data_IF_250677584587
#
_entry.id   IF_250677584587
#
_cell.length_a   1.000
_cell.length_b   1.000
_cell.length_c   1.000
_cell.angle_alpha   90.00
_cell.angle_beta   90.00
_cell.angle_gamma   90.00
#
_symmetry.space_group_name_H-M   'P 1'
#
loop_
_entity.id
_entity.type
_entity.pdbx_description
1 polymer ?
#
# COMPACT_ATOMS: atom_id res chain seq x y z
N UNK A 1 48.70 -12.83 -23.97
CA UNK A 1 47.59 -12.37 -25.01
C UNK A 1 46.56 -12.28 -24.14
N UNK A 2 46.17 -11.61 -23.44
CA UNK A 2 45.15 -11.15 -22.36
C UNK A 2 44.16 -10.44 -23.22
N UNK A 3 43.03 -10.88 -23.48
CA UNK A 3 42.09 -10.36 -24.16
C UNK A 3 41.32 -9.26 -22.76
N UNK A 4 41.24 -8.29 -22.45
CA UNK A 4 40.62 -7.53 -21.96
C UNK A 4 39.49 -6.70 -22.72
N UNK A 5 38.59 -7.94 -22.40
CA UNK A 5 37.21 -7.52 -22.75
C UNK A 5 36.70 -6.45 -21.73
N UNK A 6 36.38 -5.24 -22.15
CA UNK A 6 36.00 -4.01 -22.14
C UNK A 6 33.95 -4.04 -21.56
N UNK A 7 34.23 -5.02 -20.55
CA UNK A 7 32.29 -4.61 -20.08
C UNK A 7 31.62 -3.84 -20.83
N UNK A 8 30.76 -3.68 -21.59
CA UNK A 8 29.69 -2.51 -22.21
C UNK A 8 28.83 -1.57 -21.28
N UNK A 9 29.42 -0.98 -21.21
CA UNK A 9 29.19 0.26 -20.51
C UNK A 9 27.71 0.05 -19.96
N UNK A 10 27.24 -0.53 -18.74
CA UNK A 10 25.75 -0.66 -18.58
C UNK A 10 24.98 1.05 -18.59
N UNK A 11 24.30 1.10 -19.55
CA UNK A 11 23.61 2.05 -19.80
C UNK A 11 22.11 1.81 -18.93
N UNK A 12 22.73 2.23 -17.23
CA UNK A 12 21.09 1.70 -16.39
C UNK A 12 20.58 2.98 -16.70
N UNK A 13 19.88 2.85 -17.34
CA UNK A 13 18.63 3.44 -17.44
C UNK A 13 18.21 4.63 -16.30
N UNK A 14 18.75 5.48 -16.31
CA UNK A 14 18.07 6.45 -14.75
C UNK A 14 16.91 5.88 -14.31
N UNK A 15 17.22 5.49 -12.94
CA UNK A 15 15.56 5.73 -12.52
C UNK A 15 15.10 6.89 -13.09
N UNK A 16 13.31 7.24 -12.85
CA UNK A 16 12.25 8.39 -13.23
C UNK A 16 12.50 8.81 -11.55
N UNK A 17 14.14 9.56 -11.64
CA UNK A 17 14.00 10.80 -11.31
C UNK A 17 13.88 11.93 -11.23
N UNK A 18 12.32 12.70 -11.30
CA UNK A 18 12.17 13.57 -10.64
C UNK A 18 11.14 13.80 -9.60
N UNK A 19 10.87 14.12 -8.41
CA UNK A 19 9.59 14.55 -8.26
C UNK A 19 9.23 15.37 -8.69
N UNK A 20 8.03 14.99 -9.42
CA UNK A 20 7.35 15.42 -10.43
C UNK A 20 5.94 16.65 -10.10
N UNK A 21 6.01 17.76 -10.20
CA UNK A 21 5.28 18.64 -10.05
C UNK A 21 4.05 17.94 -9.82
N UNK A 22 2.50 18.53 -8.71
CA UNK A 22 1.60 18.24 -8.75
C UNK A 22 0.68 18.06 -9.60
N UNK A 23 0.56 17.34 -10.62
CA UNK A 23 -0.19 17.85 -12.16
C UNK A 23 -1.82 18.38 -12.19
N UNK A 24 -2.00 19.36 -12.78
CA UNK A 24 -3.19 19.55 -13.15
C UNK A 24 -4.13 18.66 -13.17
N UNK A 25 -3.89 17.07 -13.70
CA UNK A 25 -4.75 15.83 -13.46
C UNK A 25 -4.99 15.47 -12.23
N UNK A 26 -3.87 15.21 -11.11
CA UNK A 26 -4.36 15.02 -9.84
C UNK A 26 -4.83 16.01 -9.01
N UNK A 27 -4.62 17.12 -9.32
CA UNK A 27 -5.68 17.98 -8.88
C UNK A 27 -7.36 17.95 -9.40
N UNK A 28 -7.25 17.47 -10.43
CA UNK A 28 -8.98 17.49 -11.00
C UNK A 28 -9.04 16.10 -10.51
N UNK A 29 -8.07 15.18 -9.76
CA UNK A 29 -8.44 13.69 -9.06
C UNK A 29 -8.95 14.08 -8.17
N UNK A 30 -7.95 14.86 -7.44
CA UNK A 30 -8.56 14.95 -5.67
C UNK A 30 -9.99 15.76 -5.68
N UNK A 31 -10.03 16.65 -6.74
CA UNK A 31 -11.24 17.16 -6.38
C UNK A 31 -12.50 16.60 -6.98
N UNK A 32 -12.46 15.42 -7.96
CA UNK A 32 -13.63 14.88 -8.41
C UNK A 32 -14.11 13.99 -7.01
N UNK A 33 -12.81 13.53 -6.64
CA UNK A 33 -12.88 12.33 -5.37
C UNK A 33 -13.31 13.13 -3.96
N UNK A 34 -13.10 14.50 -3.83
CA UNK A 34 -13.59 15.53 -2.61
C UNK A 34 -14.90 15.83 -2.83
N UNK A 35 -15.48 15.79 -4.03
CA UNK A 35 -16.88 15.89 -4.61
C UNK A 35 -17.77 14.55 -4.21
N UNK A 36 -16.98 13.50 -4.76
CA UNK A 36 -17.94 11.64 -5.10
C UNK A 36 -18.22 11.59 -3.75
N UNK A 37 -16.82 11.79 -2.52
CA UNK A 37 -16.95 10.96 -1.30
C UNK A 37 -18.21 11.64 -0.52
N UNK A 38 -18.35 13.01 -0.54
CA UNK A 38 -19.79 13.08 0.42
C UNK A 38 -20.71 13.11 -0.13
N UNK A 39 -20.94 12.96 -1.63
CA UNK A 39 -22.02 12.74 -2.75
C UNK A 39 -22.29 11.40 -2.44
N UNK A 40 -21.56 10.05 -2.32
CA UNK A 40 -21.61 9.16 -2.03
C UNK A 40 -21.90 8.42 -0.08
N UNK A 41 -21.77 9.03 0.51
CA UNK A 41 -21.78 9.35 1.61
C UNK A 41 -23.28 9.21 1.82
N UNK A 42 -23.67 10.97 1.47
CA UNK A 42 -25.26 11.53 1.35
C UNK A 42 -26.05 10.58 0.62
N UNK A 43 -25.70 10.06 -0.50
CA UNK A 43 -26.47 8.89 -1.12
C UNK A 43 -26.68 7.82 -0.41
N UNK A 44 -25.57 7.24 -0.01
CA UNK A 44 -25.27 5.97 1.04
C UNK A 44 -26.51 6.09 2.14
N UNK A 45 -26.74 7.48 2.60
CA UNK A 45 -27.27 7.67 3.86
C UNK A 45 -29.12 7.67 3.95
N UNK A 46 -29.18 8.29 2.23
CA UNK A 46 -30.72 8.35 1.74
C UNK A 46 -31.01 7.21 1.73
N UNK A 47 -30.54 6.30 0.75
CA UNK A 47 -30.76 5.46 -0.05
C UNK A 47 -30.83 3.80 0.61
N UNK A 48 -29.63 3.60 1.36
CA UNK A 48 -29.48 2.28 2.23
C UNK A 48 -30.80 2.75 3.32
N UNK A 49 -31.49 1.25 2.90
CA UNK A 49 -32.25 1.48 4.41
C UNK A 49 -31.03 1.23 5.64
N UNK A 50 -32.09 1.81 6.76
CA UNK A 50 -31.13 1.70 8.07
C UNK A 50 -31.42 0.06 8.68
N UNK A 51 -30.56 -0.61 7.74
CA UNK A 51 -30.23 -1.79 8.48
C UNK A 51 -28.67 -2.31 8.93
N UNK A 52 -28.99 -2.90 9.73
CA UNK A 52 -27.31 -3.09 10.78
C UNK A 52 -26.24 -2.71 10.66
N UNK A 53 -25.81 -2.70 8.97
CA UNK A 53 -24.49 -2.76 8.18
C UNK A 53 -24.72 -1.18 7.04
N UNK A 54 -25.39 -0.53 7.12
CA UNK A 54 -25.63 0.95 6.27
C UNK A 54 -24.19 1.15 6.08
N UNK A 55 -23.40 1.34 7.13
CA UNK A 55 -22.14 2.64 7.41
C UNK A 55 -20.80 1.50 6.70
N UNK A 56 -20.80 0.28 6.72
CA UNK A 56 -19.65 -0.16 6.22
C UNK A 56 -19.78 -0.50 5.00
N UNK A 57 -21.18 -0.53 4.20
CA UNK A 57 -21.61 -0.13 2.53
C UNK A 57 -20.86 1.17 1.97
N UNK A 58 -21.22 2.24 2.92
CA UNK A 58 -20.53 3.41 2.53
C UNK A 58 -19.30 3.37 2.29
N UNK A 59 -18.72 3.32 3.62
CA UNK A 59 -17.09 3.18 3.72
C UNK A 59 -16.44 2.25 2.96
N UNK A 60 -16.85 1.00 2.19
CA UNK A 60 -16.06 0.50 1.12
C UNK A 60 -16.59 1.13 0.17
N UNK A 61 -17.56 2.22 -0.43
CA UNK A 61 -18.13 2.55 -1.66
C UNK A 61 -16.78 3.40 -1.56
N UNK A 62 -16.68 4.68 -0.54
CA UNK A 62 -15.62 5.52 -0.27
C UNK A 62 -14.25 4.91 -0.58
N UNK A 63 -14.04 3.86 -0.30
CA UNK A 63 -12.83 3.22 -0.44
C UNK A 63 -12.21 3.02 -1.73
N UNK A 64 -13.27 1.99 -2.09
CA UNK A 64 -13.29 1.75 -3.72
C UNK A 64 -12.82 3.27 -4.62
N UNK A 65 -14.15 4.54 -4.26
CA UNK A 65 -13.17 5.76 -4.98
C UNK A 65 -12.27 6.35 -4.53
N UNK A 66 -11.58 6.09 -3.18
CA UNK A 66 -10.52 6.40 -3.44
C UNK A 66 -9.28 5.60 -4.01
N UNK A 67 -9.77 4.54 -4.00
CA UNK A 67 -8.69 3.41 -5.05
C UNK A 67 -8.60 4.19 -6.44
N UNK A 68 -10.21 3.64 -7.02
CA UNK A 68 -10.53 4.35 -8.34
C UNK A 68 -9.96 5.78 -9.40
N UNK A 69 -9.78 6.49 -7.91
CA UNK A 69 -9.11 7.87 -8.20
C UNK A 69 -8.05 7.87 -8.39
N UNK A 70 -6.97 6.81 -7.24
CA UNK A 70 -5.85 6.73 -7.61
C UNK A 70 -5.51 6.03 -9.06
N UNK A 71 -6.20 4.66 -9.04
CA UNK A 71 -5.54 4.43 -10.83
C UNK A 71 -6.45 5.17 -11.81
N UNK A 72 -7.11 6.07 -11.80
CA UNK A 72 -7.48 7.30 -12.71
C UNK A 72 -6.06 8.06 -13.10
N UNK A 73 -5.88 8.83 -12.03
CA UNK A 73 -4.51 9.84 -11.58
C UNK A 73 -3.50 8.57 -12.29
N UNK A 74 -3.11 7.42 -12.35
CA UNK A 74 -1.93 7.09 -12.59
C UNK A 74 -2.25 6.56 -14.30
N UNK A 75 -3.70 6.39 -14.77
CA UNK A 75 -3.58 6.53 -16.24
C UNK A 75 -3.34 7.40 -16.86
N UNK A 76 -3.96 8.49 -16.25
CA UNK A 76 -4.01 9.54 -16.72
C UNK A 76 -2.52 9.90 -17.43
N UNK A 77 -1.41 9.68 -16.59
CA UNK A 77 -0.68 9.96 -16.92
C UNK A 77 -0.05 9.11 -18.14
N UNK A 78 -0.12 8.23 -18.72
CA UNK A 78 0.32 7.52 -20.13
C UNK A 78 1.50 6.80 -19.60
N UNK A 79 1.11 5.91 -18.21
CA UNK A 79 2.82 5.00 -17.97
C UNK A 79 3.02 4.34 -19.29
N UNK A 80 4.32 4.15 -19.21
CA UNK A 80 4.77 3.45 -20.40
C UNK A 80 4.50 1.90 -19.85
N UNK A 81 4.50 1.24 -21.15
CA UNK A 81 4.74 -0.28 -20.86
C UNK A 81 5.57 -0.88 -20.12
N UNK A 82 7.23 -0.20 -19.88
CA UNK A 82 7.94 -0.51 -19.15
C UNK A 82 7.34 -0.61 -17.75
N UNK A 83 7.18 0.92 -17.20
CA UNK A 83 6.34 1.35 -15.77
C UNK A 83 5.34 0.65 -15.13
N UNK A 84 4.10 0.11 -16.24
CA UNK A 84 3.56 -1.03 -15.71
C UNK A 84 3.83 -2.55 -15.73
N UNK A 85 5.27 -3.20 -16.55
CA UNK A 85 5.52 -4.19 -16.52
C UNK A 85 6.40 -4.24 -14.88
N UNK A 86 7.06 -2.94 -14.84
CA UNK A 86 7.81 -3.28 -13.39
C UNK A 86 6.81 -3.31 -11.96
N UNK A 87 5.78 -2.49 -12.39
CA UNK A 87 4.93 -2.39 -11.38
C UNK A 87 4.11 -3.57 -11.05
N UNK A 88 4.06 -4.50 -12.20
CA UNK A 88 3.34 -6.17 -12.05
C UNK A 88 4.56 -6.75 -11.38
N UNK A 89 5.91 -6.82 -11.94
CA UNK A 89 6.88 -7.75 -11.40
C UNK A 89 6.76 -7.38 -9.70
N UNK A 90 6.79 -6.39 -9.40
CA UNK A 90 6.88 -5.62 -7.96
C UNK A 90 5.84 -6.33 -7.08
N UNK A 91 4.75 -6.60 -7.87
CA UNK A 91 3.04 -6.96 -7.13
C UNK A 91 3.22 -8.23 -6.88
N UNK A 92 3.43 -8.92 -8.27
CA UNK A 92 3.98 -10.40 -8.22
C UNK A 92 4.55 -11.17 -6.89
N UNK A 93 6.35 -10.20 -6.76
CA UNK A 93 6.79 -10.57 -5.86
C UNK A 93 6.80 -10.65 -4.48
N UNK A 94 5.51 -9.14 -4.08
CA UNK A 94 4.45 -8.91 -3.16
C UNK A 94 3.87 -10.22 -2.74
N UNK A 95 3.35 -10.88 -3.42
CA UNK A 95 1.83 -11.79 -3.68
C UNK A 95 2.87 -12.84 -3.42
N UNK A 96 3.65 -12.86 -3.97
CA UNK A 96 4.70 -14.95 -4.09
C UNK A 96 5.66 -14.45 -2.58
N UNK A 97 5.79 -13.64 -2.12
CA UNK A 97 6.89 -13.34 -0.67
C UNK A 97 5.02 -13.47 0.53
N UNK A 98 4.10 -13.13 -0.24
CA UNK A 98 3.07 -12.90 1.32
C UNK A 98 2.70 -14.79 1.10
N UNK A 99 2.82 -15.36 0.07
CA UNK A 99 2.53 -16.29 -0.23
C UNK A 99 2.76 -17.66 0.13
N UNK A 100 4.46 -17.26 -0.07
CA UNK A 100 5.84 -18.27 0.91
C UNK A 100 5.87 -18.20 2.64
N UNK A 101 5.30 -17.15 2.62
CA UNK A 101 5.27 -17.64 4.56
C UNK A 101 3.54 -17.61 4.73
N UNK A 102 2.85 -17.89 3.87
CA UNK A 102 1.63 -18.38 4.59
C UNK A 102 1.71 -18.99 6.13
N UNK A 103 2.35 -19.59 6.12
CA UNK A 103 2.21 -20.83 7.49
C UNK A 103 2.68 -20.01 8.82
N UNK A 104 3.20 -18.64 8.52
CA UNK A 104 3.66 -17.89 9.69
C UNK A 104 2.33 -17.03 9.84
N UNK A 105 1.98 -16.68 11.09
CA UNK A 105 1.16 -15.68 11.09
C UNK A 105 1.73 -14.32 11.44
N UNK A 106 1.07 -13.19 10.20
CA UNK A 106 1.95 -12.06 9.96
C UNK A 106 3.00 -11.54 9.53
N UNK A 107 4.15 -12.73 9.50
CA UNK A 107 5.49 -12.76 8.84
C UNK A 107 5.78 -12.34 7.65
N UNK A 108 5.84 -11.42 7.03
CA UNK A 108 5.27 -11.48 5.66
C UNK A 108 5.58 -10.26 4.96
N UNK A 109 6.93 -10.35 3.57
CA UNK A 109 7.45 -9.62 3.48
C UNK A 109 6.88 -8.45 1.89
N UNK A 110 5.27 -8.44 2.52
CA UNK A 110 4.77 -7.90 1.28
C UNK A 110 4.92 -6.32 1.66
N UNK A 111 5.04 -5.83 2.69
CA UNK A 111 5.25 -4.74 3.44
C UNK A 111 5.86 -3.64 2.97
N UNK A 112 7.58 -4.70 2.98
CA UNK A 112 8.90 -4.24 2.73
C UNK A 112 8.74 -3.90 1.11
N UNK A 113 8.58 -4.61 0.17
CA UNK A 113 8.21 -4.87 -1.23
C UNK A 113 7.38 -3.06 -0.98
N UNK A 114 6.46 -3.05 -0.70
CA UNK A 114 5.79 -1.78 -1.28
C UNK A 114 6.30 -0.77 -0.95
N UNK A 115 6.68 -0.42 0.26
CA UNK A 115 7.01 0.13 1.22
C UNK A 115 8.36 0.75 0.13
N UNK A 116 9.36 -0.18 -0.16
CA UNK A 116 10.30 0.13 -0.87
C UNK A 116 10.14 0.42 -2.42
N UNK A 117 9.21 0.00 -2.93
CA UNK A 117 8.36 0.33 -4.56
C UNK A 117 8.43 1.97 -4.19
N UNK A 118 7.51 2.14 -3.16
CA UNK A 118 7.25 3.38 -3.01
C UNK A 118 8.73 4.46 -2.98
N UNK A 119 9.23 4.35 -1.91
CA UNK A 119 10.89 4.78 -1.89
C UNK A 119 11.80 4.65 -2.93
N UNK A 120 11.87 3.86 -4.15
CA UNK A 120 12.55 3.66 -5.32
C UNK A 120 11.92 4.49 -6.26
N UNK A 121 10.19 4.06 -6.74
CA UNK A 121 9.75 4.14 -7.80
C UNK A 121 9.02 5.27 -7.65
N UNK A 122 8.79 6.11 -5.97
CA UNK A 122 7.72 7.55 -5.79
C UNK A 122 6.24 6.90 -5.26
N UNK A 123 5.90 7.29 -4.38
CA UNK A 123 4.75 7.37 -4.22
C UNK A 123 3.76 6.85 -5.08
N UNK A 124 3.27 7.00 -5.85
CA UNK A 124 2.12 6.18 -6.90
C UNK A 124 2.91 5.07 -7.33
N UNK A 125 3.52 4.74 -7.50
CA UNK A 125 4.01 3.28 -7.55
C UNK A 125 4.11 2.58 -6.30
N UNK A 126 4.31 3.13 -5.22
CA UNK A 126 4.29 2.15 -3.85
C UNK A 126 2.75 2.17 -3.49
N UNK A 127 1.82 3.12 -3.95
CA UNK A 127 0.47 2.91 -3.70
C UNK A 127 -0.20 1.54 -4.55
N UNK A 128 0.00 1.77 -5.57
CA UNK A 128 0.01 0.42 -6.76
C UNK A 128 0.37 -0.85 -6.49
N UNK A 129 1.61 -0.74 -6.04
CA UNK A 129 2.15 -2.23 -5.42
C UNK A 129 1.43 -2.29 -4.66
N UNK A 130 1.17 -1.80 -3.76
CA UNK A 130 0.54 -2.41 -2.10
C UNK A 130 -1.07 -2.88 -2.31
N UNK A 131 -1.64 -1.78 -3.33
CA UNK A 131 -3.39 -2.19 -3.55
C UNK A 131 -3.51 -3.17 -4.61
N UNK A 132 -2.44 -3.32 -5.87
CA UNK A 132 -2.75 -4.51 -6.15
C UNK A 132 -2.07 -6.36 -5.78
N UNK A 133 -1.19 -5.57 -4.62
CA UNK A 133 -0.57 -6.99 -4.49
C UNK A 133 -1.31 -7.36 -3.15
N UNK A 134 -2.46 -6.75 -2.42
CA UNK A 134 -3.78 -6.99 -1.31
C UNK A 134 -4.75 -7.52 -2.18
N UNK A 135 -5.14 -7.26 -3.35
CA UNK A 135 -6.03 -7.72 -4.27
C UNK A 135 -5.96 -8.86 -5.39
N UNK A 136 -4.51 -8.99 -5.48
CA UNK A 136 -4.35 -10.20 -6.56
C UNK A 136 -4.08 -11.34 -5.14
N UNK A 137 -3.42 -11.28 -4.02
CA UNK A 137 -2.98 -12.14 -3.14
C UNK A 137 -4.59 -12.90 -2.19
N UNK A 138 -5.49 -11.95 -2.13
CA UNK A 138 -6.90 -12.07 -1.60
C UNK A 138 -7.59 -12.76 -2.51
N UNK A 139 -7.20 -12.93 -4.20
CA UNK A 139 -7.89 -14.14 -4.78
C UNK A 139 -6.78 -15.73 -4.13
N UNK A 140 -5.65 -15.67 -3.84
CA UNK A 140 -5.44 -16.83 -3.32
C UNK A 140 -5.66 -17.10 -1.57
N UNK A 141 -6.19 -16.48 -1.06
CA UNK A 141 -6.39 -16.16 0.75
C UNK A 141 -7.48 -16.12 0.84
N UNK A 142 -9.01 -15.83 -0.11
CA UNK A 142 -9.83 -15.59 -0.01
C UNK A 142 -10.36 -14.00 0.06
N UNK A 143 -10.90 -13.35 -0.63
CA UNK A 143 -11.72 -12.17 -0.95
C UNK A 143 -12.49 -12.10 -0.03
N UNK A 144 -13.48 -10.80 0.64
CA UNK A 144 -13.70 -10.67 1.61
C UNK A 144 -14.11 -8.79 1.78
N UNK A 145 -14.24 -8.56 2.47
CA UNK A 145 -14.95 -7.21 3.37
C UNK A 145 -13.51 -6.46 3.32
N UNK A 146 -12.57 -6.91 3.93
CA UNK A 146 -11.39 -6.62 4.30
C UNK A 146 -10.43 -6.05 3.30
N UNK A 147 -11.08 -6.54 1.99
CA UNK A 147 -9.73 -6.52 0.87
C UNK A 147 -9.55 -4.63 0.30
N UNK A 148 -10.77 -4.47 0.61
CA UNK A 148 -10.19 -2.73 0.19
C UNK A 148 -9.56 -2.04 1.17
N UNK A 149 -9.80 -2.43 2.19
CA UNK A 149 -9.91 -1.97 3.46
C UNK A 149 -7.91 -2.18 3.30
N UNK A 150 -7.47 -3.34 3.08
CA UNK A 150 -6.29 -4.12 2.93
C UNK A 150 -5.57 -3.23 1.85
N UNK A 151 -6.07 -3.34 0.51
CA UNK A 151 -5.48 -2.69 -0.68
C UNK A 151 -5.05 -1.33 -0.57
N UNK A 152 -5.84 -0.33 0.24
CA UNK A 152 -5.68 1.16 0.74
C UNK A 152 -4.91 1.35 1.76
N UNK A 153 -4.98 0.48 2.90
CA UNK A 153 -3.70 0.55 3.90
C UNK A 153 -2.20 0.15 3.74
N UNK A 154 -2.10 -0.70 3.08
CA UNK A 154 -0.83 -1.33 2.29
C UNK A 154 -0.58 -0.31 1.10
N UNK A 155 -1.29 0.21 0.27
CA UNK A 155 -0.81 1.22 -0.44
C UNK A 155 -0.82 2.35 0.04
N UNK A 156 -1.42 2.88 1.24
CA UNK A 156 -0.86 3.94 1.63
C UNK A 156 0.67 4.12 2.52
N UNK A 157 0.85 2.91 2.86
CA UNK A 157 2.60 3.30 3.06
C UNK A 157 3.09 3.14 2.08
N UNK A 158 2.88 2.25 0.77
CA UNK A 158 3.82 2.59 -0.49
C UNK A 158 3.89 4.54 -0.69
N UNK A 159 3.07 5.17 -0.61
CA UNK A 159 2.38 6.34 -1.09
C UNK A 159 3.54 6.96 -0.02
N UNK A 160 3.70 6.87 1.25
CA UNK A 160 4.01 7.96 1.96
C UNK A 160 5.22 7.83 2.36
N UNK A 161 5.57 6.96 1.98
CA UNK A 161 7.38 6.02 1.82
C UNK A 161 7.99 7.03 0.79
N UNK A 162 7.36 6.84 -0.52
CA UNK A 162 7.84 7.58 -1.67
C UNK A 162 7.55 9.02 -1.80
N UNK A 163 6.66 9.24 -0.27
CA UNK A 163 6.90 10.89 -0.36
C UNK A 163 7.93 11.43 0.75
N UNK A 164 8.20 10.70 1.96
CA UNK A 164 9.09 11.03 2.79
C UNK A 164 10.57 10.89 2.10
N UNK A 165 10.75 9.22 1.38
CA UNK A 165 12.48 9.02 1.20
C UNK A 165 12.65 9.43 -0.18
N UNK A 166 11.78 10.61 -1.27
CA UNK A 166 11.74 11.41 -2.28
C UNK A 166 12.93 11.94 -2.65
N UNK A 167 13.55 12.19 -1.67
CA UNK A 167 15.27 13.40 -1.83
C UNK A 167 16.16 12.70 -0.85
N UNK A 168 16.02 11.76 0.54
CA UNK A 168 16.85 11.30 0.64
C UNK A 168 16.57 9.79 1.25
N UNK A 169 17.34 9.11 1.61
CA UNK A 169 17.17 7.48 1.64
C UNK A 169 18.35 7.28 2.53
N UNK A 170 17.41 6.91 3.44
CA UNK A 170 18.38 6.36 4.86
C UNK A 170 17.90 5.06 5.91
N UNK A 171 18.68 3.85 5.54
CA UNK A 171 18.39 2.65 6.04
C UNK A 171 17.91 2.92 7.66
N UNK A 172 18.15 3.61 8.52
CA UNK A 172 17.93 3.55 9.69
C UNK A 172 16.31 4.43 10.07
N UNK A 173 16.14 5.37 8.98
CA UNK A 173 14.95 6.35 9.09
C UNK A 173 13.89 5.50 8.25
N UNK A 174 13.93 4.51 7.25
CA UNK A 174 13.74 3.54 6.43
C UNK A 174 12.92 2.54 7.43
N UNK A 175 13.65 1.91 8.86
CA UNK A 175 13.19 0.79 9.43
C UNK A 175 12.59 1.60 10.27
N UNK A 176 12.58 2.99 10.84
CA UNK A 176 12.05 3.13 11.86
C UNK A 176 10.50 3.30 11.04
N UNK A 177 10.51 3.86 10.13
CA UNK A 177 9.38 4.26 9.35
C UNK A 177 8.52 3.17 8.90
N UNK A 178 9.13 1.83 8.39
CA UNK A 178 8.74 0.66 8.39
C UNK A 178 7.91 -0.01 9.41
N UNK A 179 8.72 0.13 10.34
CA UNK A 179 8.02 -0.64 11.40
C UNK A 179 6.69 0.27 12.11
N UNK A 180 6.86 1.75 12.08
CA UNK A 180 5.69 2.86 12.94
C UNK A 180 4.88 2.83 12.07
N UNK A 181 4.81 2.63 10.49
CA UNK A 181 4.10 2.43 9.08
C UNK A 181 3.49 0.91 9.26
N UNK A 182 3.72 0.56 9.58
CA UNK A 182 3.09 -0.64 9.98
C UNK A 182 1.90 -1.04 10.95
N UNK A 183 2.74 -0.68 12.20
CA UNK A 183 2.25 -0.69 13.19
C UNK A 183 0.76 0.06 13.60
N UNK A 184 1.07 1.17 13.25
CA UNK A 184 0.16 2.53 13.50
C UNK A 184 -0.97 2.43 12.50
N UNK A 185 -0.20 2.50 11.14
CA UNK A 185 -1.03 2.95 9.70
C UNK A 185 -1.81 1.74 9.50
N UNK A 186 -1.24 0.57 9.36
CA UNK A 186 -1.83 -0.91 8.80
C UNK A 186 -2.46 -1.49 9.55
N UNK A 187 -2.02 -1.44 10.96
CA UNK A 187 -2.14 -1.84 12.15
C UNK A 187 -3.55 -1.52 12.43
N UNK A 188 -3.59 -0.32 12.23
CA UNK A 188 -4.85 0.86 13.11
C UNK A 188 -5.55 0.88 12.05
N UNK A 189 -5.71 0.79 10.94
CA UNK A 189 -6.85 0.92 9.95
C UNK A 189 -7.27 -0.87 9.93
N UNK A 190 -6.57 -1.74 9.80
CA UNK A 190 -7.08 -3.29 10.23
C UNK A 190 -7.77 -3.44 11.41
N UNK A 191 -7.29 -3.33 12.37
CA UNK A 191 -8.21 -3.01 13.41
C UNK A 191 -9.77 -2.17 13.42
N UNK A 192 -9.70 -1.06 12.94
CA UNK A 192 -11.00 -0.68 12.94
C UNK A 192 -11.86 -0.86 12.29
N UNK A 193 -10.85 -1.52 10.50
CA UNK A 193 -11.82 -2.97 9.97
C UNK A 193 -12.57 -3.18 10.45
N UNK A 194 -11.66 -4.67 11.38
CA UNK A 194 -12.27 -5.67 11.89
C UNK A 194 -13.18 -4.94 12.94
N UNK A 195 -12.93 -4.24 13.84
CA UNK A 195 -14.14 -3.46 14.77
C UNK A 195 -15.67 -3.37 14.20
N UNK A 196 -15.52 -2.69 12.90
CA UNK A 196 -16.34 -2.58 12.07
C UNK A 196 -17.30 -3.54 11.20
N UNK A 197 -16.55 -4.79 11.08
CA UNK A 197 -16.47 -5.69 9.97
C UNK A 197 -17.67 -6.57 10.91
N UNK A 198 -16.87 -7.42 12.36
CA UNK A 198 -17.38 -8.44 12.86
C UNK A 198 -18.15 -7.87 14.31
N UNK A 199 -18.07 -6.32 14.63
CA UNK A 199 -18.79 -5.94 15.54
C UNK A 199 -20.42 -5.53 15.49
N UNK A 200 -21.40 -5.42 15.81
CA UNK A 200 -22.37 -4.69 15.83
C UNK A 200 -22.66 -3.56 16.35
N UNK A 201 -21.76 -3.57 17.72
CA UNK A 201 -21.83 -2.72 19.13
C UNK A 201 -20.58 -1.99 18.81
N UNK A 202 -20.46 -1.08 18.04
CA UNK A 202 -19.08 -0.03 18.48
C UNK A 202 -19.36 1.19 19.57
N UNK A 203 -18.61 0.29 20.59
CA UNK A 203 -18.14 1.93 21.68
C UNK A 203 -16.83 1.15 21.93
N UNK A 204 -16.17 2.34 22.83
CA UNK A 204 -14.62 2.46 23.27
C UNK A 204 -14.18 0.87 23.52
N UNK A 205 -15.03 0.33 24.46
CA UNK A 205 -14.26 -0.75 24.75
C UNK A 205 -14.14 -1.62 23.59
N UNK A 206 -15.23 -2.23 22.81
CA UNK A 206 -15.20 -2.96 21.65
C UNK A 206 -13.97 -2.91 20.85
N UNK A 207 -13.45 -1.44 20.37
CA UNK A 207 -12.18 -0.54 19.55
C UNK A 207 -11.44 -0.94 20.53
N UNK A 208 -11.06 -0.87 21.74
CA UNK A 208 -10.09 -0.81 22.29
C UNK A 208 -9.73 -2.54 22.49
N UNK A 209 -10.66 -3.11 22.86
CA UNK A 209 -10.57 -4.84 22.94
C UNK A 209 -9.77 -5.36 21.72
N UNK A 210 -10.45 -4.72 20.22
CA UNK A 210 -10.07 -5.27 19.06
C UNK A 210 -8.29 -4.92 19.14
N UNK A 211 -8.15 -3.71 18.97
CA UNK A 211 -7.20 -3.05 19.05
C UNK A 211 -5.84 -3.70 19.75
N UNK A 212 -6.35 -4.12 21.11
CA UNK A 212 -5.12 -4.61 22.07
C UNK A 212 -5.09 -6.33 21.69
N UNK A 213 -5.94 -6.80 21.12
CA UNK A 213 -5.71 -7.84 20.29
C UNK A 213 -5.12 -8.32 18.76
N UNK A 214 -5.05 -7.20 18.30
CA UNK A 214 -4.18 -6.77 16.85
C UNK A 214 -3.16 -6.58 17.37
N UNK A 215 -2.38 -6.11 18.57
CA UNK A 215 -1.10 -5.50 18.55
C UNK A 215 -0.14 -6.92 18.41
N UNK A 216 -0.18 -7.86 18.96
CA UNK A 216 0.94 -9.12 18.93
C UNK A 216 1.15 -9.42 17.34
N UNK A 217 0.29 -8.88 16.21
CA UNK A 217 -0.01 -9.73 15.08
C UNK A 217 0.54 -8.43 14.19
N UNK A 218 0.19 -6.83 14.91
CA UNK A 218 0.75 -5.77 14.15
C UNK A 218 2.67 -5.86 14.25
N UNK A 219 2.90 -6.59 15.79
CA UNK A 219 3.85 -5.84 15.50
C UNK A 219 4.67 -7.15 15.52
N UNK A 220 4.87 -8.72 14.93
CA UNK A 220 5.00 -9.75 14.13
C UNK A 220 5.28 -8.60 12.70
N UNK A 221 4.66 -8.32 12.11
CA UNK A 221 4.57 -7.53 11.21
C UNK A 221 5.35 -6.96 11.15
N UNK A 222 5.33 -5.59 11.74
CA UNK A 222 6.40 -4.48 12.03
C UNK A 222 7.81 -4.75 11.97
N UNK A 223 7.72 -5.59 12.80
CA UNK A 223 9.10 -6.25 13.25
C UNK A 223 9.30 -7.35 11.53
N UNK A 224 8.57 -7.98 11.07
CA UNK A 224 8.86 -8.73 9.61
C UNK A 224 9.02 -7.68 8.57
N UNK A 225 8.82 -6.60 8.44
CA UNK A 225 8.84 -5.73 7.72
C UNK A 225 10.14 -5.13 7.62
N UNK A 226 10.70 -4.90 9.02
CA UNK A 226 12.11 -4.04 9.38
C UNK A 226 13.09 -5.18 8.76
N UNK A 227 13.38 -6.48 8.99
CA UNK A 227 13.77 -7.61 8.57
C UNK A 227 13.83 -7.59 7.27
N UNK A 228 12.83 -7.86 6.38
CA UNK A 228 13.19 -7.76 5.24
C UNK A 228 13.47 -6.79 4.29
N UNK A 229 13.49 -5.16 5.02
CA UNK A 229 13.64 -4.17 4.69
C UNK A 229 15.11 -3.96 4.68
N UNK A 230 15.84 -4.78 5.95
CA UNK A 230 17.08 -4.43 6.23
C UNK A 230 17.88 -5.70 5.01
N UNK A 231 17.62 -6.87 4.69
CA UNK A 231 17.56 -7.60 3.92
C UNK A 231 17.96 -7.64 2.31
N UNK A 232 16.90 -6.43 1.79
CA UNK A 232 16.42 -6.20 0.64
C UNK A 232 16.97 -4.61 0.08
N UNK A 233 16.57 -4.22 0.84
CA UNK A 233 16.34 -2.28 1.28
C UNK A 233 18.21 -1.86 0.56
N UNK A 234 19.28 -2.63 1.30
CA UNK A 234 20.79 -2.09 0.21
C UNK A 234 21.10 -2.55 -0.94
N UNK A 235 20.26 -3.86 -1.30
CA UNK A 235 20.33 -4.27 -2.26
C UNK A 235 19.42 -3.44 -3.76
N UNK A 236 18.57 -3.06 -3.37
CA UNK A 236 17.48 -2.31 -3.90
C UNK A 236 18.06 -0.61 -3.97
N UNK A 237 18.22 0.29 -3.12
CA UNK A 237 18.65 1.51 -2.85
C UNK A 237 19.59 1.45 -3.37
N UNK A 238 21.08 0.90 -3.00
CA UNK A 238 22.18 1.15 -3.82
C UNK A 238 22.98 1.49 -4.81
N UNK A 239 21.46 0.71 -5.95
CA UNK A 239 21.29 0.54 -7.33
C UNK A 239 20.28 1.71 -7.99
N UNK A 240 19.75 2.85 -7.26
CA UNK A 240 18.89 3.76 -7.38
C UNK A 240 19.81 4.93 -7.33
#
# INVERSE_FOLDING_TARGET
MLIIGVAPKNSMAKPPVVAKKVTPSDIVAGVITAVLIPFTVILGTLFIPNGTRKHLLIILAVLVECLAAFFISFEKKKPSAKDIAVLAVLSAAAVAGRELFFMFPQFKPVAAIVIISGTALGAQAGFLVGAVSMLVSNMLFGQGMWTPWQMFAMGLLGFLAGIIFSKKRNTLALCIYSFLSVLVIYGGIMNISSVLTYTTDINLQTITAYIISGIPFDLIHAVSTVIFVLITGDALLKKC
#
